data_IF_446408396348
#
_entry.id   IF_446408396348
#
_cell.length_a   1.000
_cell.length_b   1.000
_cell.length_c   1.000
_cell.angle_alpha   90.00
_cell.angle_beta   90.00
_cell.angle_gamma   90.00
#
_symmetry.space_group_name_H-M   'P 1'
#
loop_
_entity.id
_entity.type
_entity.pdbx_description
1 polymer ?
#
# COMPACT_ATOMS: atom_id res chain seq x y z
N UNK A 1 -0.65 -26.48 -13.54
CA UNK A 1 -1.84 -26.03 -13.07
C UNK A 1 -1.71 -24.36 -13.90
N UNK A 2 -2.91 -24.06 -14.34
CA UNK A 2 -2.96 -22.70 -14.74
C UNK A 2 -4.27 -21.55 -13.83
N UNK A 3 -4.03 -20.21 -14.02
CA UNK A 3 -5.05 -19.58 -13.69
C UNK A 3 -4.99 -18.43 -14.48
N UNK A 4 -6.01 -17.89 -14.28
CA UNK A 4 -6.16 -16.87 -15.62
C UNK A 4 -7.33 -15.46 -14.71
N UNK A 5 -7.14 -14.85 -14.83
CA UNK A 5 -8.17 -13.54 -14.53
C UNK A 5 -8.53 -12.87 -15.40
N UNK A 6 -9.63 -12.22 -15.93
CA UNK A 6 -10.08 -12.11 -17.00
C UNK A 6 -10.84 -10.77 -16.78
N UNK A 7 -10.77 -9.35 -17.44
CA UNK A 7 -11.27 -8.44 -17.17
C UNK A 7 -12.29 -7.67 -18.12
N UNK A 8 -13.22 -7.06 -18.55
CA UNK A 8 -13.94 -6.21 -19.37
C UNK A 8 -13.78 -4.75 -19.34
N UNK A 9 -12.68 -4.17 -20.51
CA UNK A 9 -12.52 -2.80 -20.06
C UNK A 9 -13.26 -2.00 -20.98
N UNK A 10 -13.74 -1.07 -20.33
CA UNK A 10 -13.40 0.03 -19.66
C UNK A 10 -14.19 -0.06 -18.17
N UNK A 11 -15.17 -1.31 -18.26
CA UNK A 11 -16.10 -1.14 -17.52
C UNK A 11 -15.20 -1.86 -16.09
N UNK A 12 -14.11 -2.79 -16.14
CA UNK A 12 -13.85 -3.38 -14.50
C UNK A 12 -11.95 -2.63 -14.54
N UNK A 13 -11.94 -1.45 -14.69
CA UNK A 13 -10.85 -0.79 -15.29
C UNK A 13 -10.20 -1.13 -13.43
N UNK A 14 -11.03 -0.48 -12.90
CA UNK A 14 -10.61 -0.23 -11.23
C UNK A 14 -9.95 -1.76 -11.18
N UNK A 15 -10.41 -2.62 -10.96
CA UNK A 15 -10.22 -4.04 -10.38
C UNK A 15 -9.02 -4.88 -11.31
N UNK A 16 -8.78 -4.45 -12.55
CA UNK A 16 -7.77 -4.25 -13.17
C UNK A 16 -6.50 -3.63 -13.13
N UNK A 17 -6.70 -2.81 -12.48
CA UNK A 17 -5.29 -1.93 -12.04
C UNK A 17 -4.94 -2.23 -10.55
N UNK A 18 -5.73 -2.61 -10.19
CA UNK A 18 -5.45 -3.58 -8.86
C UNK A 18 -5.00 -5.21 -8.95
N UNK A 19 -5.43 -5.48 -9.63
CA UNK A 19 -4.63 -6.90 -10.28
C UNK A 19 -3.45 -6.56 -10.46
N UNK A 20 -3.11 -5.53 -11.41
CA UNK A 20 -1.82 -5.77 -12.07
C UNK A 20 -0.68 -4.76 -11.23
N UNK A 21 -1.11 -4.30 -10.13
CA UNK A 21 -0.54 -3.80 -8.93
C UNK A 21 -0.64 -3.87 -7.91
N UNK A 22 -1.08 -5.24 -7.54
CA UNK A 22 -0.94 -6.21 -6.37
C UNK A 22 -0.03 -6.21 -5.61
N UNK A 23 1.29 -6.69 -6.17
CA UNK A 23 2.75 -6.73 -5.97
C UNK A 23 3.22 -5.56 -5.50
N UNK A 24 3.18 -4.25 -6.00
CA UNK A 24 3.38 -3.18 -5.02
C UNK A 24 2.20 -2.84 -4.20
N UNK A 25 1.20 -2.60 -4.20
CA UNK A 25 0.53 -2.73 -2.87
C UNK A 25 0.70 -3.39 -1.64
N UNK A 26 1.12 -4.89 -1.69
CA UNK A 26 1.72 -5.77 -0.82
C UNK A 26 3.19 -4.65 -0.44
N UNK A 27 4.45 -4.58 -1.56
CA UNK A 27 5.43 -4.05 -1.14
C UNK A 27 5.16 -2.45 0.04
N UNK A 28 4.08 -1.67 -0.69
CA UNK A 28 4.21 -0.54 0.26
C UNK A 28 3.33 -0.68 1.80
N UNK A 29 2.36 -1.76 1.83
CA UNK A 29 2.55 -2.50 3.29
C UNK A 29 3.12 -2.96 3.96
N UNK A 30 4.24 -3.34 3.32
CA UNK A 30 5.44 -4.10 3.44
C UNK A 30 6.05 -2.86 4.66
N UNK A 31 6.43 -1.93 3.68
CA UNK A 31 7.85 -0.85 4.14
C UNK A 31 6.54 0.07 5.08
N UNK A 32 5.36 0.44 5.26
CA UNK A 32 4.93 0.91 6.71
C UNK A 32 4.74 -0.18 7.56
N UNK A 33 4.59 -1.61 7.74
CA UNK A 33 4.73 -2.34 8.70
C UNK A 33 5.87 -2.31 9.33
N UNK A 34 7.52 -2.44 8.53
CA UNK A 34 8.64 -2.04 8.96
C UNK A 34 8.92 -0.51 9.42
N UNK A 35 7.86 0.19 9.32
CA UNK A 35 8.37 1.67 9.45
C UNK A 35 8.04 1.34 10.99
N UNK A 36 6.52 1.35 11.36
CA UNK A 36 5.78 1.10 12.67
C UNK A 36 6.38 -0.19 13.59
N UNK A 37 7.07 -1.12 12.68
CA UNK A 37 7.81 -1.92 13.99
C UNK A 37 9.20 -0.90 14.27
N UNK A 38 9.89 -0.26 13.87
CA UNK A 38 10.77 0.24 13.57
C UNK A 38 10.67 1.60 15.18
N UNK A 39 9.58 1.95 14.77
CA UNK A 39 8.85 2.86 16.23
C UNK A 39 8.98 2.25 17.38
N UNK A 40 7.96 0.91 17.11
CA UNK A 40 7.78 0.76 18.17
C UNK A 40 8.86 -0.06 19.30
N UNK A 41 9.85 -0.49 18.15
CA UNK A 41 11.03 -0.81 18.95
C UNK A 41 11.86 -0.05 19.62
N UNK A 42 12.41 1.17 18.78
CA UNK A 42 13.52 1.94 18.67
C UNK A 42 13.01 3.65 19.41
N UNK A 43 11.20 3.57 19.45
CA UNK A 43 10.72 4.87 19.83
C UNK A 43 10.86 5.02 21.63
N UNK A 44 10.65 6.03 21.97
CA UNK A 44 10.40 6.51 23.02
C UNK A 44 9.00 6.38 23.49
N UNK A 45 8.28 6.74 22.14
CA UNK A 45 6.79 7.42 22.62
C UNK A 45 6.16 6.11 22.57
N UNK A 46 4.90 5.71 23.15
CA UNK A 46 4.22 4.45 22.51
C UNK A 46 3.02 4.94 21.61
N UNK A 47 2.69 6.50 21.44
CA UNK A 47 1.75 7.12 20.39
C UNK A 47 2.07 7.73 19.38
N UNK A 48 1.94 7.49 18.55
CA UNK A 48 2.56 8.61 17.47
C UNK A 48 0.36 9.29 16.53
N UNK A 49 0.92 10.40 16.26
CA UNK A 49 0.42 11.10 15.65
C UNK A 49 -0.43 10.39 14.29
N UNK A 50 -2.09 10.86 14.06
CA UNK A 50 -2.62 9.98 13.07
C UNK A 50 -2.11 10.63 11.92
N UNK A 51 -1.98 12.07 11.97
CA UNK A 51 -1.02 12.41 10.12
C UNK A 51 0.30 11.80 10.55
N UNK A 52 1.08 11.53 10.47
CA UNK A 52 2.61 11.13 10.33
C UNK A 52 2.01 9.52 10.08
N UNK A 53 1.54 9.36 10.66
CA UNK A 53 0.97 7.58 9.70
C UNK A 53 0.53 8.15 8.56
N UNK A 54 -0.75 8.96 7.80
CA UNK A 54 -1.44 9.16 7.04
C UNK A 54 -0.54 9.53 6.02
N UNK A 55 0.61 10.39 6.35
CA UNK A 55 1.84 11.09 5.55
C UNK A 55 2.82 9.96 5.26
N UNK A 56 3.03 9.05 6.12
CA UNK A 56 3.92 7.86 5.42
C UNK A 56 3.10 6.83 4.55
N UNK A 57 1.70 6.88 5.07
CA UNK A 57 0.82 5.92 3.84
C UNK A 57 0.96 6.26 2.50
N UNK A 58 0.71 8.18 2.51
CA UNK A 58 0.55 8.54 1.14
C UNK A 58 2.31 8.97 0.52
N UNK A 59 3.17 8.65 0.96
CA UNK A 59 4.22 8.55 0.60
C UNK A 59 4.39 7.38 0.17
N UNK A 60 4.09 6.15 0.44
CA UNK A 60 4.84 5.06 0.13
C UNK A 60 3.73 4.81 -1.09
N UNK A 61 2.58 5.11 -1.03
CA UNK A 61 1.58 4.68 -2.20
C UNK A 61 1.93 5.81 -3.44
N UNK A 62 2.62 6.75 -3.15
CA UNK A 62 3.32 8.16 -4.55
C UNK A 62 4.39 7.35 -4.73
N UNK A 63 5.18 6.95 -3.86
CA UNK A 63 6.87 6.21 -4.56
C UNK A 63 6.20 5.50 -5.22
N UNK A 64 5.31 4.95 -5.39
CA UNK A 64 4.76 3.14 -6.15
C UNK A 64 3.99 3.85 -7.51
N UNK A 65 3.54 4.89 -7.18
CA UNK A 65 2.52 5.07 -8.30
C UNK A 65 1.27 4.34 -7.96
N UNK A 66 0.85 4.67 -6.80
CA UNK A 66 -0.67 3.94 -6.06
C UNK A 66 -1.37 5.09 -6.03
N UNK A 67 -3.02 4.83 -5.92
CA UNK A 67 -3.29 5.54 -5.24
C UNK A 67 -5.18 5.46 -5.20
N UNK A 68 -5.42 5.89 -3.92
CA UNK A 68 -6.79 5.20 -3.53
C UNK A 68 -7.59 6.03 -4.86
N UNK A 69 -8.82 5.16 -5.08
CA UNK A 69 -9.73 5.48 -5.99
C UNK A 69 -10.62 6.99 -5.87
#
# INVERSE_FOLDING_TARGET
MKAILEFTLPKDSYEHRLAINAGAWVSAIHEIDQWLRGIAKHGTESKIEVSYVRAKLYEELNARGLEFE
#
